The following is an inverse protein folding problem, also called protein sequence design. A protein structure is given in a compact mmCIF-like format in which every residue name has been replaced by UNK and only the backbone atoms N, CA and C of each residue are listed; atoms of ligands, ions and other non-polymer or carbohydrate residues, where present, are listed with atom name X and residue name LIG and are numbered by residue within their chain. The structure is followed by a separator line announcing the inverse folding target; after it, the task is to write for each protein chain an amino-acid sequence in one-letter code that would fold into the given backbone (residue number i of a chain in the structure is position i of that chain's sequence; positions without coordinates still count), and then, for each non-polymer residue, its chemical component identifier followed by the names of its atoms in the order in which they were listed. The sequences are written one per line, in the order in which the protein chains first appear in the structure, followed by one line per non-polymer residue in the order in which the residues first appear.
data_IF_102002689922
#
_entry.id   IF_102002689922
#
_cell.length_a   1.000
_cell.length_b   1.000
_cell.length_c   1.000
_cell.angle_alpha   90.00
_cell.angle_beta   90.00
_cell.angle_gamma   90.00
#
_symmetry.space_group_name_H-M   'P 1'
#
loop_
_entity.id
_entity.type
_entity.pdbx_description
1 polymer ?
#
# COMPACT_ATOMS: atom_id res chain seq x y z
N UNK A 1 -14.54 -9.51 -15.89
CA UNK A 1 -14.52 -8.59 -14.60
C UNK A 1 -13.70 -9.39 -13.80
N UNK A 2 -12.32 -9.62 -13.86
CA UNK A 2 -11.64 -10.17 -12.80
C UNK A 2 -11.58 -8.99 -11.18
N UNK A 3 -12.41 -9.96 -9.89
CA UNK A 3 -11.64 -9.06 -8.59
C UNK A 3 -12.96 -7.93 -8.24
N UNK A 4 -13.43 -7.82 -9.36
CA UNK A 4 -15.16 -7.34 -8.60
C UNK A 4 -16.25 -7.73 -9.45
N UNK A 5 -17.44 -6.91 -8.27
CA UNK A 5 -18.89 -7.55 -9.47
C UNK A 5 -19.60 -6.59 -9.48
N UNK A 6 -20.61 -6.34 -10.84
CA UNK A 6 -21.55 -5.20 -11.17
C UNK A 6 -23.10 -5.98 -10.22
N UNK A 7 -22.71 -6.44 -9.95
CA UNK A 7 -24.16 -7.33 -8.99
C UNK A 7 -24.33 -7.02 -7.49
N UNK A 8 -25.23 -5.95 -6.94
CA UNK A 8 -25.21 -5.33 -6.43
C UNK A 8 -25.58 -6.09 -4.87
N UNK A 9 -25.78 -7.44 -4.93
CA UNK A 9 -26.20 -8.29 -3.80
C UNK A 9 -24.91 -9.04 -3.82
N UNK A 10 -23.57 -8.94 -4.88
CA UNK A 10 -22.40 -9.70 -4.41
C UNK A 10 -21.54 -8.80 -3.24
N UNK A 11 -21.16 -9.34 -2.33
CA UNK A 11 -20.04 -9.20 -1.25
C UNK A 11 -18.90 -8.30 -1.94
N UNK A 12 -18.98 -8.58 -3.19
CA UNK A 12 -17.64 -7.42 -4.18
C UNK A 12 -18.01 -6.74 -4.79
N UNK A 13 -19.32 -6.45 -4.34
CA UNK A 13 -20.08 -5.03 -5.59
C UNK A 13 -19.04 -4.02 -5.85
N UNK A 14 -19.03 -3.25 -6.66
CA UNK A 14 -18.34 -2.48 -7.43
C UNK A 14 -18.80 -0.97 -6.95
N UNK A 15 -20.16 -0.68 -6.65
CA UNK A 15 -21.00 0.12 -6.79
C UNK A 15 -21.44 0.27 -8.16
N UNK A 16 -22.18 1.23 -8.63
CA UNK A 16 -22.91 1.46 -10.23
C UNK A 16 -22.19 2.17 -11.12
N UNK A 17 -21.00 2.30 -10.47
CA UNK A 17 -20.00 3.53 -12.14
C UNK A 17 -18.72 3.77 -10.82
N UNK A 18 -17.68 4.20 -11.16
CA UNK A 18 -16.69 4.48 -10.68
C UNK A 18 -16.59 6.20 -9.69
N UNK A 19 -16.19 5.82 -8.18
CA UNK A 19 -16.91 6.96 -7.55
C UNK A 19 -18.27 6.95 -7.15
N UNK A 20 -18.96 5.90 -7.24
CA UNK A 20 -20.59 6.18 -6.86
C UNK A 20 -20.80 6.25 -5.28
N UNK A 21 -19.66 5.64 -4.58
CA UNK A 21 -20.03 5.68 -3.51
C UNK A 21 -19.40 6.45 -2.59
N UNK A 22 -19.80 6.95 -1.42
CA UNK A 22 -19.40 8.22 -0.91
C UNK A 22 -17.91 8.16 0.18
N UNK A 23 -17.76 7.10 0.08
CA UNK A 23 -16.43 6.67 1.15
C UNK A 23 -15.31 6.75 -0.18
N UNK A 24 -15.58 6.23 -1.30
CA UNK A 24 -14.62 6.74 -2.53
C UNK A 24 -14.23 7.77 -2.86
N UNK A 25 -15.67 9.06 -2.81
CA UNK A 25 -15.69 9.61 -2.98
C UNK A 25 -14.78 11.06 -2.12
N UNK A 26 -15.05 10.45 -1.15
CA UNK A 26 -14.32 10.78 0.26
C UNK A 26 -12.55 11.41 0.48
N UNK A 27 -12.23 9.80 -0.05
CA UNK A 27 -10.75 9.33 -0.24
C UNK A 27 -10.22 10.15 -1.05
N UNK A 28 -11.32 10.11 -2.45
CA UNK A 28 -10.55 11.59 -3.85
C UNK A 28 -10.43 12.53 -3.53
N UNK A 29 -11.35 13.10 -2.13
CA UNK A 29 -11.23 14.62 -2.17
C UNK A 29 -10.41 15.18 -1.41
N UNK A 30 -9.97 14.04 -0.80
CA UNK A 30 -8.41 13.86 0.10
C UNK A 30 -7.42 14.12 -0.07
N UNK A 31 -7.15 13.27 -1.55
CA UNK A 31 -6.30 13.24 -2.24
C UNK A 31 -5.54 14.62 -3.05
N UNK A 32 -6.83 14.82 -3.54
CA UNK A 32 -7.13 16.00 -4.50
C UNK A 32 -6.28 17.71 -3.87
N UNK A 33 -7.11 17.19 -1.92
CA UNK A 33 -6.60 18.30 -1.35
C UNK A 33 -5.43 18.56 -0.77
N UNK A 34 -4.53 17.23 -0.29
CA UNK A 34 -3.48 17.30 0.28
C UNK A 34 -2.44 16.61 -0.66
N UNK A 35 -1.08 17.00 -0.44
CA UNK A 35 0.29 16.63 -1.42
C UNK A 35 0.51 15.37 -0.23
N UNK A 36 -0.15 14.47 -0.13
CA UNK A 36 0.62 13.33 -0.24
C UNK A 36 1.97 12.38 -1.23
N UNK A 37 2.50 11.82 -0.37
CA UNK A 37 3.82 11.49 -1.07
C UNK A 37 3.43 9.73 -0.96
N UNK A 38 3.18 9.32 0.24
CA UNK A 38 2.47 7.78 0.70
C UNK A 38 1.30 7.80 1.40
N UNK A 39 1.23 6.52 0.66
CA UNK A 39 -0.89 6.04 1.19
C UNK A 39 -0.38 4.78 1.64
N UNK A 40 -1.31 4.19 2.95
CA UNK A 40 -1.24 3.01 3.48
C UNK A 40 -3.22 2.87 3.30
N UNK A 41 -3.77 1.66 2.84
CA UNK A 41 -4.65 1.32 2.34
C UNK A 41 -4.85 -0.30 3.99
N UNK A 42 -5.45 -0.28 4.95
CA UNK A 42 -5.69 -1.79 5.67
C UNK A 42 -6.42 -2.41 5.66
N UNK A 43 -5.76 -3.90 5.09
CA UNK A 43 -6.98 -4.71 5.26
C UNK A 43 -6.27 -5.99 5.94
N UNK A 44 -7.30 -7.16 5.44
CA UNK A 44 -6.91 -8.43 5.88
C UNK A 44 -7.36 -9.39 5.33
N UNK A 45 -6.78 -10.67 5.19
CA UNK A 45 -5.91 -11.18 6.08
C UNK A 45 -4.13 -11.67 5.38
N UNK A 46 -3.36 -12.16 5.59
CA UNK A 46 -2.22 -12.30 4.98
C UNK A 46 -0.82 -12.35 4.99
N UNK A 47 -0.77 -11.27 5.70
CA UNK A 47 0.89 -10.67 6.63
C UNK A 47 1.62 -10.18 5.44
N UNK A 48 0.58 -9.83 4.01
CA UNK A 48 1.36 -8.91 2.76
C UNK A 48 1.34 -7.46 2.89
N UNK A 49 1.90 -7.25 1.88
CA UNK A 49 2.00 -5.15 1.33
C UNK A 49 1.87 -5.64 0.05
N UNK A 50 0.76 -5.37 -0.43
CA UNK A 50 0.80 -4.87 -2.12
C UNK A 50 1.03 -3.83 -2.42
N UNK A 51 1.51 -3.74 -3.69
CA UNK A 51 1.56 -2.69 -4.16
C UNK A 51 0.74 -3.15 -5.53
N UNK A 52 0.68 -1.53 -6.53
CA UNK A 52 -0.06 -1.38 -7.64
C UNK A 52 1.34 -2.39 -8.62
N UNK A 53 0.68 -2.83 -9.82
CA UNK A 53 -0.31 -2.53 -10.54
C UNK A 53 -1.28 -4.24 -10.08
N UNK A 54 -3.03 -4.05 -9.49
CA UNK A 54 -3.69 -5.03 -9.00
C UNK A 54 -4.37 -5.62 -9.25
N UNK A 55 -5.09 -4.59 -10.85
CA UNK A 55 -5.71 -5.28 -11.92
C UNK A 55 -5.23 -5.84 -13.27
N UNK A 56 -3.83 -5.68 -13.52
CA UNK A 56 -3.34 -6.23 -14.39
C UNK A 56 -2.31 -7.11 -14.27
N UNK A 57 -1.57 -8.33 -15.05
CA UNK A 57 -0.62 -9.04 -14.84
C UNK A 57 1.07 -8.21 -15.34
N UNK A 58 0.96 -6.35 -15.21
CA UNK A 58 2.44 -6.28 -15.71
C UNK A 58 2.36 -5.39 -14.59
N UNK A 59 3.96 -5.09 -14.18
CA UNK A 59 4.64 -4.20 -13.21
C UNK A 59 4.18 -3.20 -13.60
N UNK A 60 3.84 -2.04 -12.40
CA UNK A 60 3.56 -0.66 -12.66
C UNK A 60 5.26 -0.20 -12.83
N UNK A 61 4.67 1.58 -13.44
CA UNK A 61 6.07 2.17 -13.75
C UNK A 61 6.94 2.24 -12.74
N UNK A 62 6.60 2.31 -11.63
CA UNK A 62 7.90 2.06 -10.33
C UNK A 62 7.88 0.91 -9.54
N UNK A 63 7.59 -0.32 -10.24
CA UNK A 63 7.37 -1.28 -9.27
C UNK A 63 8.59 -1.39 -8.29
N UNK A 64 9.83 -1.49 -8.64
CA UNK A 64 11.25 -1.02 -7.71
C UNK A 64 11.20 -0.41 -6.75
N UNK A 65 10.63 1.27 -7.10
CA UNK A 65 10.54 1.78 -5.69
C UNK A 65 9.69 1.26 -4.94
N UNK A 66 8.42 0.52 -5.32
CA UNK A 66 7.76 0.46 -4.45
C UNK A 66 8.30 -1.01 -3.25
N UNK A 67 8.83 -1.64 -4.32
CA UNK A 67 9.54 -2.43 -3.78
C UNK A 67 10.79 -2.44 -2.74
N UNK A 68 11.24 -1.38 -2.79
CA UNK A 68 12.02 -0.95 -2.01
C UNK A 68 11.31 -0.07 -0.42
N UNK A 69 10.34 0.45 -1.04
CA UNK A 69 9.70 1.37 -0.02
C UNK A 69 9.18 0.59 1.07
N UNK A 70 8.66 -0.82 0.32
CA UNK A 70 8.01 -2.10 0.75
C UNK A 70 9.08 -2.76 1.71
N UNK A 71 10.27 -3.26 1.46
CA UNK A 71 11.43 -3.45 2.14
C UNK A 71 11.73 -2.99 3.02
N UNK A 72 11.74 -1.65 3.29
CA UNK A 72 11.44 -0.74 4.72
C UNK A 72 10.71 -1.01 5.43
N UNK A 73 9.53 -0.61 4.90
CA UNK A 73 8.49 -1.13 6.14
C UNK A 73 8.19 -2.50 6.64
N UNK A 74 8.34 -3.25 5.88
CA UNK A 74 8.65 -4.98 6.31
C UNK A 74 9.50 -5.41 6.99
N UNK A 75 10.68 -4.52 7.30
CA UNK A 75 11.66 -4.60 7.92
C UNK A 75 11.54 -5.49 9.33
N UNK A 76 10.59 -5.30 9.97
CA UNK A 76 10.53 -6.05 11.48
C UNK A 76 9.33 -6.59 11.59
N UNK A 77 8.06 -6.72 10.62
CA UNK A 77 6.99 -7.26 10.20
C UNK A 77 7.16 -8.84 9.28
N UNK A 78 7.86 -8.56 8.45
CA UNK A 78 8.73 -9.64 7.77
C UNK A 78 6.93 -9.93 6.44
N UNK A 79 6.69 -8.76 6.50
CA UNK A 79 5.63 -9.09 5.25
C UNK A 79 6.01 -9.30 3.80
N UNK A 80 4.91 -10.23 3.36
CA UNK A 80 5.69 -10.66 2.20
C UNK A 80 5.34 -9.20 0.57
N UNK A 81 5.90 -8.75 -0.28
CA UNK A 81 5.56 -7.46 -0.74
C UNK A 81 5.67 -8.62 -2.29
N UNK A 82 4.34 -7.84 -3.13
CA UNK A 82 4.39 -8.06 -4.36
C UNK A 82 3.04 -7.30 -4.98
N UNK A 83 2.42 -7.68 -5.75
CA UNK A 83 0.97 -7.29 -6.20
C UNK A 83 0.41 -8.34 -5.70
N UNK A 84 -1.75 -7.69 -5.66
CA UNK A 84 -2.09 -8.77 -5.48
C UNK A 84 -2.02 -10.55 -6.09
N UNK A 85 -1.79 -10.38 -7.28
CA UNK A 85 -1.30 -11.78 -7.74
C UNK A 85 -0.52 -12.70 -7.09
N UNK A 86 1.13 -11.97 -7.45
CA UNK A 86 1.78 -12.65 -6.34
C UNK A 86 1.40 -12.53 -4.70
N UNK A 87 0.75 -12.20 -3.87
CA UNK A 87 0.35 -12.24 -2.48
C UNK A 87 -1.19 -12.79 -2.83
N UNK A 88 -1.80 -12.51 -2.72
CA UNK A 88 -3.39 -13.40 -2.11
C UNK A 88 -3.87 -14.09 -3.59
N UNK A 89 -3.43 -14.14 -4.79
CA UNK A 89 -3.24 -14.90 -5.78
C UNK A 89 -3.99 -14.63 -7.04
N UNK A 90 -4.75 -13.53 -6.57
CA UNK A 90 -5.81 -12.66 -8.30
C UNK A 90 -5.99 -11.43 -8.20
N UNK A 91 -6.28 -11.44 -8.79
CA UNK A 91 -6.50 -9.68 -9.39
C UNK A 91 -7.88 -8.63 -8.67
N UNK A 92 -7.60 -7.76 -8.46
CA UNK A 92 -8.53 -6.66 -7.88
C UNK A 92 -8.81 -6.03 -8.52
N UNK A 93 -10.07 -4.69 -8.95
CA UNK A 93 -10.62 -4.06 -9.53
C UNK A 93 -10.91 -3.01 -8.77
N UNK A 94 -11.02 -1.78 -8.76
CA UNK A 94 -11.33 -0.73 -8.15
C UNK A 94 -10.65 -0.26 -6.86
N UNK A 95 -9.31 -0.90 -6.36
CA UNK A 95 -8.33 -1.06 -5.68
C UNK A 95 -8.12 0.90 -5.56
N UNK A 96 -8.14 1.37 -4.26
CA UNK A 96 -7.64 2.40 -3.95
C UNK A 96 -5.73 2.55 -3.55
N UNK A 97 -5.25 1.62 -3.93
CA UNK A 97 -3.38 1.78 -4.10
C UNK A 97 -3.53 2.20 -5.61
N UNK A 98 -4.09 1.15 -6.61
CA UNK A 98 -3.93 1.43 -7.90
C UNK A 98 -4.32 2.74 -8.20
N UNK A 99 -5.89 3.15 -7.80
CA UNK A 99 -6.21 4.77 -8.03
C UNK A 99 -5.29 5.83 -7.79
N UNK A 100 -5.04 5.49 -6.20
CA UNK A 100 -4.39 6.92 -5.50
C UNK A 100 -2.72 7.08 -6.33
N UNK A 101 -2.17 5.75 -7.11
CA UNK A 101 -0.77 5.89 -7.41
C UNK A 101 -0.78 6.22 -8.72
N UNK A 102 -2.25 5.81 -9.93
CA UNK A 102 -2.31 6.33 -10.99
C UNK A 102 -2.99 7.78 -11.16
N UNK A 103 -3.50 8.56 -10.21
CA UNK A 103 -4.15 9.64 -10.00
C UNK A 103 -3.28 10.97 -10.02
N UNK A 104 -3.61 11.57 -11.15
CA UNK A 104 -2.30 12.78 -11.61
C UNK A 104 -2.99 14.08 -10.18
N UNK A 105 -2.50 14.30 -8.91
CA UNK A 105 -2.82 15.02 -8.12
C UNK A 105 -1.84 16.00 -8.15
N UNK A 106 -1.09 16.46 -8.72
CA UNK A 106 0.38 16.95 -9.03
C UNK A 106 1.55 16.89 -8.49
N UNK A 107 1.11 15.82 -8.17
CA UNK A 107 2.60 14.88 -7.49
C UNK A 107 2.61 13.28 -7.58
N UNK A 108 3.18 12.33 -7.30
CA UNK A 108 3.01 11.22 -7.59
C UNK A 108 2.80 10.71 -5.99
N UNK A 109 1.82 9.37 -5.97
CA UNK A 109 1.75 8.77 -4.09
C UNK A 109 2.07 7.41 -4.19
N UNK A 110 2.99 7.04 -3.97
CA UNK A 110 3.06 5.67 -3.56
C UNK A 110 2.61 5.14 -2.36
N UNK A 111 1.21 4.28 -2.79
CA UNK A 111 -0.04 3.88 -2.22
C UNK A 111 0.36 2.43 -2.18
N UNK A 112 -0.01 1.73 -1.38
CA UNK A 112 0.34 0.65 -0.70
C UNK A 112 -0.57 0.44 0.31
N UNK A 113 -1.21 -1.36 -0.25
CA UNK A 113 -2.06 -2.24 0.93
C UNK A 113 -1.71 -3.29 2.04
N UNK A 114 -0.81 -2.77 3.52
CA UNK A 114 -0.94 -4.04 4.06
C UNK A 114 -2.07 -5.14 4.64
N UNK A 115 -1.82 -6.01 4.33
CA UNK A 115 -3.17 -7.49 4.68
C UNK A 115 -2.82 -7.79 5.96
N UNK A 116 -3.22 -8.02 7.26
CA UNK A 116 -2.86 -8.06 8.20
C UNK A 116 -3.65 -9.17 8.54
N UNK A 117 -2.68 -10.08 9.41
CA UNK A 117 -3.09 -11.33 10.23
C UNK A 117 -3.05 -12.21 9.26
N UNK A 118 -3.14 -13.28 9.55
CA UNK A 118 -2.66 -15.18 9.38
C UNK A 118 -4.13 -15.69 8.69
N UNK A 119 -4.18 -16.82 8.32
CA UNK A 119 -5.34 -17.54 7.53
C UNK A 119 -5.86 -17.62 8.95
N UNK A 120 -5.82 -18.04 10.19
CA UNK A 120 -6.48 -18.19 11.19
C UNK A 120 -7.37 -17.07 11.81
N UNK A 121 -6.78 -15.79 11.52
CA UNK A 121 -7.06 -14.39 11.91
C UNK A 121 -8.21 -14.08 10.93
N UNK A 122 -8.27 -14.93 9.52
CA UNK A 122 -9.60 -14.30 8.98
C UNK A 122 -9.90 -12.83 8.28
N UNK A 123 -10.82 -12.69 8.03
CA UNK A 123 -11.07 -11.21 7.48
C UNK A 123 -12.04 -10.26 9.14
N UNK A 124 -12.60 -11.19 9.72
CA UNK A 124 -12.79 -10.21 11.07
C UNK A 124 -12.31 -11.31 12.19
N UNK A 125 -11.17 -11.07 12.92
CA UNK A 125 -10.30 -10.95 13.67
C UNK A 125 -10.86 -10.94 15.28
N UNK A 126 -10.96 -11.94 16.25
CA UNK A 126 -11.67 -11.98 17.73
C UNK A 126 -10.91 -10.58 18.29
N UNK A 127 -11.63 -9.72 19.01
CA UNK A 127 -11.07 -8.58 19.52
C UNK A 127 -10.04 -8.53 20.16
N UNK A 128 -9.59 -9.91 20.98
CA UNK A 128 -8.26 -10.42 21.69
C UNK A 128 -7.20 -10.05 20.99
N UNK A 129 -6.85 -10.63 19.27
CA UNK A 129 -5.80 -10.14 17.98
C UNK A 129 -5.84 -8.61 17.76
N UNK A 130 -6.75 -7.47 18.22
CA UNK A 130 -6.26 -6.43 17.66
C UNK A 130 -5.82 -5.37 18.53
N UNK A 131 -5.00 -5.78 19.81
CA UNK A 131 -3.74 -5.24 20.09
C UNK A 131 -2.77 -5.63 19.60
N UNK A 132 -2.23 -7.30 19.13
CA UNK A 132 -1.32 -8.02 18.76
C UNK A 132 -1.21 -7.97 16.96
N UNK A 133 -2.40 -7.13 16.44
CA UNK A 133 -2.12 -7.17 15.40
C UNK A 133 -1.46 -6.22 15.26
N UNK A 134 -2.20 -4.80 15.71
CA UNK A 134 -1.64 -3.40 15.58
C UNK A 134 -0.55 -3.09 15.63
N UNK A 135 0.33 -3.70 16.43
CA UNK A 135 1.53 -4.01 17.15
C UNK A 135 2.41 -4.13 16.05
N UNK A 136 2.05 -5.42 15.17
CA UNK A 136 3.01 -5.76 13.85
C UNK A 136 3.27 -4.52 13.35
N UNK A 137 2.87 -3.96 13.01
CA UNK A 137 2.58 -2.65 12.09
C UNK A 137 3.19 -1.48 12.54
N UNK A 138 3.06 -1.41 13.94
CA UNK A 138 3.83 -0.35 14.32
C UNK A 138 4.88 0.48 13.79
N UNK A 139 6.16 -0.33 13.73
CA UNK A 139 7.57 -0.05 13.51
C UNK A 139 7.66 0.33 11.96
N UNK A 140 6.62 -0.44 11.19
CA UNK A 140 6.69 -0.22 9.83
C UNK A 140 5.76 1.44 9.77
N UNK A 141 4.65 1.31 10.16
CA UNK A 141 4.03 2.98 9.71
C UNK A 141 4.98 3.69 10.88
N UNK A 142 5.85 4.14 11.63
CA UNK A 142 7.02 4.94 11.75
C UNK A 142 7.75 5.01 10.93
N UNK A 143 8.47 4.14 10.17
CA UNK A 143 9.35 4.11 9.30
C UNK A 143 8.53 4.94 7.63
N UNK A 144 7.47 4.26 7.47
CA UNK A 144 6.29 4.98 6.33
C UNK A 144 6.16 6.51 6.73
N UNK A 145 5.80 7.12 8.15
CA UNK A 145 5.97 8.50 8.47
C UNK A 145 6.89 9.19 8.49
N UNK A 146 8.10 8.78 8.41
CA UNK A 146 9.31 9.20 8.21
C UNK A 146 9.26 9.66 7.05
N UNK A 147 9.39 8.30 6.05
CA UNK A 147 9.63 8.52 4.37
C UNK A 147 8.91 9.42 3.79
N UNK A 148 7.46 9.16 4.66
CA UNK A 148 6.46 10.76 3.78
C UNK A 148 7.21 12.23 4.23
N UNK A 149 7.39 12.67 5.58
CA UNK A 149 8.38 13.37 6.00
C UNK A 149 9.15 14.30 4.58
N UNK A 150 9.69 13.22 4.17
CA UNK A 150 11.09 13.89 3.18
C UNK A 150 10.62 13.16 2.24
N UNK A 151 10.68 14.54 0.98
CA UNK A 151 10.51 14.53 -0.52
C UNK A 151 11.68 13.66 -0.95
N UNK A 152 11.95 12.47 -1.21
CA UNK A 152 12.35 11.96 -1.91
C UNK A 152 11.96 11.84 -3.02
N UNK A 153 12.28 12.37 -4.39
CA UNK A 153 12.46 12.00 -5.69
C UNK A 153 13.75 10.65 -5.56
N UNK A 154 12.89 9.27 -5.31
CA UNK A 154 13.93 8.24 -5.26
C UNK A 154 14.04 8.03 -6.74
N UNK A 155 14.56 9.16 -7.30
CA UNK A 155 15.70 8.43 -8.74
C UNK A 155 16.35 7.06 -8.28
N UNK A 156 15.70 5.64 -8.68
CA UNK A 156 16.49 4.91 -8.89
C UNK A 156 18.10 4.74 -9.26
N UNK A 157 18.86 5.34 -8.62
CA UNK A 157 20.32 5.23 -8.81
C UNK A 157 20.30 3.77 -7.98
N UNK A 158 20.58 2.54 -8.64
CA UNK A 158 21.42 1.21 -8.40
C UNK A 158 20.92 0.40 -6.96
N UNK A 159 20.62 -0.90 -6.78
CA UNK A 159 20.04 -1.41 -5.33
C UNK A 159 20.96 -1.51 -4.28
N UNK A 160 22.01 -0.66 -4.26
CA UNK A 160 23.40 -0.73 -3.20
C UNK A 160 23.03 0.20 -2.20
N UNK A 161 21.97 1.42 -2.33
CA UNK A 161 21.51 2.02 -1.25
C UNK A 161 21.29 1.74 0.36
N UNK A 162 21.57 1.95 0.95
CA UNK A 162 21.20 1.74 2.37
C UNK A 162 21.63 3.07 2.94
N UNK A 163 20.40 3.70 3.12
CA UNK A 163 19.72 5.01 3.88
C UNK A 163 19.83 4.53 5.22
N UNK A 164 20.98 5.22 5.87
CA UNK A 164 20.97 5.39 7.39
C UNK A 164 20.36 7.00 7.50
N UNK A 165 19.73 6.85 8.50
CA UNK A 165 19.01 8.05 9.42
C UNK A 165 19.58 8.30 10.81
N UNK A 166 20.44 9.25 10.93
CA UNK A 166 20.76 10.04 12.33
C UNK A 166 20.52 11.24 12.22
N UNK A 167 19.95 11.92 13.39
CA UNK A 167 19.35 13.08 13.99
C UNK A 167 19.02 14.30 12.64
N UNK A 168 18.40 13.79 11.96
CA UNK A 168 18.08 15.15 11.02
C UNK A 168 19.11 15.01 9.40
N UNK A 169 20.26 14.44 9.60
CA UNK A 169 20.41 14.18 8.10
C UNK A 169 20.38 12.53 7.87
N UNK A 170 20.19 12.54 6.29
CA UNK A 170 20.64 11.29 5.54
C UNK A 170 21.78 11.12 5.02
N UNK A 171 22.65 10.10 5.51
CA UNK A 171 23.34 9.97 4.72
C UNK A 171 23.12 8.89 3.79
N UNK A 172 23.37 8.91 2.43
CA UNK A 172 23.27 7.91 1.13
C UNK A 172 24.70 7.11 1.27
N UNK A 173 25.52 6.02 1.81
CA UNK A 173 26.30 5.72 1.63
C UNK A 173 26.16 4.65 0.49
N UNK A 174 27.08 5.13 -0.58
CA UNK A 174 27.44 4.55 -1.69
C UNK A 174 28.42 3.62 -1.37
N UNK A 175 28.14 2.35 -2.06
CA UNK A 175 29.06 0.77 -1.75
C UNK A 175 29.68 0.69 -3.33
#
# INVERSE_FOLDING_TARGET
DNGSSPTGNSDVYRGIAAFSEPETQAIAFLIDQYPFSLALNYHTYGNYLIHPWNHIDEPCPDDESFKNIGRTYAQQNKFAIGTAQETVGYKTNGGSDDWIYAHDAGQKVYSMTPELGLQEDGFWPAKSRIRDLAKTTLKGNQLWSKMAHRYFELSILDPLYLIKSTDNQIDILIN
#
